data_IF_843096330318
#
_entry.id   IF_843096330318
#
_cell.length_a   1.000
_cell.length_b   1.000
_cell.length_c   1.000
_cell.angle_alpha   90.00
_cell.angle_beta   90.00
_cell.angle_gamma   90.00
#
_symmetry.space_group_name_H-M   'P 1'
#
loop_
_entity.id
_entity.type
_entity.pdbx_description
1 polymer ?
#
# COMPACT_ATOMS: atom_id res chain seq x y z
N UNK A 1 -10.77 -26.69 5.61
CA UNK A 1 -10.81 -25.91 4.26
C UNK A 1 -10.73 -24.41 5.20
N UNK A 2 -11.22 -23.75 5.63
CA UNK A 2 -10.96 -22.19 6.07
C UNK A 2 -9.55 -21.58 6.23
N UNK A 3 -9.24 -22.57 7.01
CA UNK A 3 -7.62 -22.39 7.46
C UNK A 3 -6.68 -22.06 6.86
N UNK A 4 -7.11 -23.26 5.65
CA UNK A 4 -6.00 -23.42 4.35
C UNK A 4 -6.30 -21.98 3.56
N UNK A 5 -7.40 -21.36 3.21
CA UNK A 5 -8.19 -20.39 2.99
C UNK A 5 -7.18 -19.11 3.56
N UNK A 6 -7.09 -18.96 5.00
CA UNK A 6 -6.48 -18.52 5.83
C UNK A 6 -5.22 -18.43 5.41
N UNK A 7 -4.64 -19.46 5.42
CA UNK A 7 -3.36 -19.24 5.57
C UNK A 7 -2.63 -18.66 4.01
N UNK A 8 -3.05 -19.32 2.61
CA UNK A 8 -3.51 -18.48 1.35
C UNK A 8 -3.16 -17.37 1.54
N UNK A 9 -4.38 -16.74 2.10
CA UNK A 9 -4.76 -15.19 2.13
C UNK A 9 -3.25 -14.21 3.04
N UNK A 10 -3.10 -15.01 4.03
CA UNK A 10 -1.64 -14.34 4.31
C UNK A 10 -0.23 -14.47 3.76
N UNK A 11 -0.40 -16.11 2.98
CA UNK A 11 0.49 -15.81 2.05
C UNK A 11 0.60 -15.11 0.91
N UNK A 12 -0.95 -14.64 -0.39
CA UNK A 12 -1.07 -13.56 -0.97
C UNK A 12 -0.50 -12.53 -0.28
N UNK A 13 -0.95 -11.84 0.84
CA UNK A 13 -1.07 -10.36 1.09
C UNK A 13 0.40 -10.64 1.41
N UNK A 14 1.65 -11.51 2.13
CA UNK A 14 2.69 -11.27 1.90
C UNK A 14 3.50 -10.99 0.36
N UNK A 15 3.15 -11.46 -0.58
CA UNK A 15 3.84 -11.82 -2.07
C UNK A 15 3.31 -10.48 -2.02
N UNK A 16 2.26 -9.47 -2.45
CA UNK A 16 1.69 -8.44 -2.88
C UNK A 16 2.98 -7.20 -2.79
N UNK A 17 3.29 -7.02 -2.36
CA UNK A 17 4.85 -6.27 -2.05
C UNK A 17 5.92 -5.99 -3.28
N UNK A 18 6.37 -7.42 -3.40
CA UNK A 18 7.33 -7.92 -4.11
C UNK A 18 6.87 -8.52 -5.49
N UNK A 19 5.56 -8.55 -5.90
CA UNK A 19 5.09 -9.86 -7.21
C UNK A 19 5.49 -9.75 -7.88
N UNK A 20 6.21 -8.32 -8.76
CA UNK A 20 6.68 -8.17 -9.83
C UNK A 20 8.21 -8.57 -9.67
N UNK A 21 9.02 -8.96 -8.46
CA UNK A 21 10.65 -9.49 -8.51
C UNK A 21 10.31 -11.09 -8.87
N UNK A 22 8.98 -11.72 -8.68
CA UNK A 22 9.50 -13.02 -8.80
C UNK A 22 7.92 -12.68 -10.70
N UNK A 23 8.67 -13.33 -11.81
CA UNK A 23 7.42 -12.99 -12.65
C UNK A 23 8.04 -14.41 -12.90
N UNK A 24 7.01 -15.41 -13.80
CA UNK A 24 7.06 -16.89 -13.93
C UNK A 24 7.03 -16.73 -15.71
N UNK A 25 6.55 -15.54 -16.30
CA UNK A 25 6.36 -15.55 -17.83
C UNK A 25 4.70 -16.02 -17.99
N UNK A 26 4.53 -15.94 -19.11
CA UNK A 26 3.02 -15.96 -19.50
C UNK A 26 3.08 -17.78 -19.92
N UNK A 27 1.98 -18.13 -19.12
CA UNK A 27 0.81 -17.63 -18.86
C UNK A 27 0.56 -17.54 -17.61
N UNK A 28 1.61 -17.76 -16.97
CA UNK A 28 1.55 -18.02 -15.09
C UNK A 28 1.57 -16.60 -14.41
N UNK A 29 2.58 -15.49 -15.19
CA UNK A 29 2.18 -14.35 -14.36
C UNK A 29 3.17 -14.33 -13.50
N UNK A 30 3.51 -13.35 -12.72
CA UNK A 30 3.51 -12.90 -11.28
C UNK A 30 3.45 -14.02 -10.00
N UNK A 31 3.74 -13.82 -8.81
CA UNK A 31 3.69 -14.68 -7.58
C UNK A 31 2.79 -14.56 -7.25
N UNK A 32 1.86 -13.19 -7.25
CA UNK A 32 0.82 -12.97 -6.21
C UNK A 32 -0.73 -13.23 -7.25
N UNK A 33 -0.51 -13.59 -8.39
CA UNK A 33 -1.22 -13.63 -9.81
C UNK A 33 -1.62 -15.35 -9.04
N UNK A 34 -0.69 -16.08 -9.22
CA UNK A 34 -0.48 -17.51 -8.52
C UNK A 34 -1.51 -18.07 -7.33
N UNK A 35 -0.58 -17.69 -6.25
CA UNK A 35 -0.76 -17.67 -5.08
C UNK A 35 -2.52 -16.86 -4.50
N UNK A 36 -3.06 -16.27 -5.68
CA UNK A 36 -4.13 -15.32 -5.41
C UNK A 36 -5.31 -16.24 -6.04
N UNK A 37 -4.76 -17.22 -7.43
CA UNK A 37 -6.20 -18.06 -7.82
C UNK A 37 -5.84 -19.37 -7.08
N UNK A 38 -4.83 -19.44 -6.23
CA UNK A 38 -4.90 -21.08 -5.65
C UNK A 38 -6.06 -20.61 -4.38
N UNK A 39 -5.86 -19.31 -3.45
CA UNK A 39 -6.77 -18.45 -2.65
C UNK A 39 -8.09 -18.96 -3.77
N UNK A 40 -8.52 -18.11 -4.79
CA UNK A 40 -9.87 -18.51 -4.97
C UNK A 40 -10.21 -19.48 -5.08
N UNK A 41 -9.74 -21.16 -5.44
CA UNK A 41 -9.80 -22.45 -5.51
C UNK A 41 -9.96 -22.73 -4.47
N UNK A 42 -9.25 -22.36 -2.92
CA UNK A 42 -9.79 -22.96 -1.87
C UNK A 42 -10.72 -22.43 -1.14
N UNK A 43 -10.95 -20.92 -1.52
CA UNK A 43 -12.01 -20.04 -0.57
C UNK A 43 -13.59 -20.11 -1.05
N UNK A 44 -13.50 -20.61 -2.31
CA UNK A 44 -14.93 -20.74 -3.01
C UNK A 44 -15.60 -22.17 -2.40
N UNK A 45 -14.97 -23.08 -2.40
CA UNK A 45 -15.53 -24.64 -1.73
C UNK A 45 -15.31 -24.19 -0.40
N UNK A 46 -14.45 -23.58 0.20
CA UNK A 46 -14.36 -23.25 1.50
C UNK A 46 -16.08 -22.72 2.31
N UNK A 47 -16.19 -21.44 1.62
CA UNK A 47 -17.52 -20.66 1.75
C UNK A 47 -18.90 -21.41 1.25
N UNK A 48 -19.01 -22.74 0.84
CA UNK A 48 -20.12 -23.34 0.35
C UNK A 48 -20.04 -24.66 1.11
N UNK A 49 -19.10 -24.97 1.96
CA UNK A 49 -19.04 -25.61 3.05
C UNK A 49 -19.61 -25.62 4.02
N UNK A 50 -19.02 -23.98 4.42
CA UNK A 50 -19.32 -23.11 5.81
C UNK A 50 -20.92 -23.18 5.60
N UNK A 51 -21.46 -23.08 4.42
CA UNK A 51 -22.89 -22.72 4.06
C UNK A 51 -23.62 -21.20 4.85
N UNK A 52 -21.78 -20.50 5.30
CA UNK A 52 -21.87 -19.29 6.30
C UNK A 52 -20.84 -17.69 5.13
N UNK A 53 -21.82 -17.11 4.69
CA UNK A 53 -20.90 -16.23 3.93
C UNK A 53 -20.96 -14.79 5.01
N UNK A 54 -20.55 -13.98 5.19
CA UNK A 54 -20.14 -12.43 6.08
C UNK A 54 -21.39 -11.73 5.08
N UNK A 55 -22.21 -10.93 5.63
CA UNK A 55 -23.02 -9.83 5.10
C UNK A 55 -22.22 -8.90 4.88
N UNK A 56 -21.64 -8.19 3.33
CA UNK A 56 -20.85 -7.31 2.88
C UNK A 56 -21.48 -6.18 3.58
N UNK A 57 -20.05 -5.15 3.69
CA UNK A 57 -20.34 -3.98 4.15
C UNK A 57 -20.16 -2.78 3.45
N UNK A 58 -21.16 -1.83 4.08
CA UNK A 58 -20.66 -0.78 2.40
C UNK A 58 -19.51 -0.69 1.40
N UNK A 59 -18.66 -0.47 2.22
CA UNK A 59 -17.10 -0.74 1.52
C UNK A 59 -17.36 -1.69 0.47
N UNK A 60 -17.74 -3.45 0.77
CA UNK A 60 -17.60 -3.82 -0.07
C UNK A 60 -18.67 -4.10 -1.67
N UNK A 61 -19.70 -3.31 -1.22
CA UNK A 61 -20.75 -3.02 -1.93
C UNK A 61 -20.30 -1.43 -3.12
N UNK A 62 -19.90 -0.78 -2.39
CA UNK A 62 -18.90 0.40 -3.40
C UNK A 62 -17.67 -0.25 -4.27
N UNK A 63 -17.17 -1.11 -3.81
CA UNK A 63 -16.03 -2.25 -4.53
C UNK A 63 -16.66 -2.63 -5.67
N UNK A 64 -17.94 -3.08 -5.51
CA UNK A 64 -18.61 -3.68 -6.46
C UNK A 64 -19.06 -3.10 -7.36
N UNK A 65 -19.64 -1.73 -7.14
CA UNK A 65 -20.71 -0.98 -8.14
C UNK A 65 -19.47 -0.36 -9.04
N UNK A 66 -18.18 -0.40 -8.30
CA UNK A 66 -16.99 0.35 -9.10
C UNK A 66 -16.42 -0.52 -10.32
N UNK A 67 -16.68 -1.50 -9.80
CA UNK A 67 -16.15 -3.10 -10.45
C UNK A 67 -17.33 -2.89 -11.78
N UNK A 68 -18.24 -3.21 -10.84
CA UNK A 68 -19.41 -3.37 -12.20
C UNK A 68 -19.56 -2.07 -13.67
N UNK A 69 -19.44 -1.07 -12.91
CA UNK A 69 -19.02 -0.06 -13.59
C UNK A 69 -18.41 0.20 -14.97
N UNK A 70 -16.84 -0.24 -14.56
CA UNK A 70 -16.32 -0.87 -15.53
C UNK A 70 -16.53 -1.89 -16.35
N UNK A 71 -17.08 -3.06 -15.71
CA UNK A 71 -17.44 -3.87 -16.75
C UNK A 71 -18.31 -3.15 -17.76
N UNK A 72 -19.51 -2.88 -17.46
CA UNK A 72 -20.22 -1.68 -18.25
C UNK A 72 -19.74 -1.28 -19.64
N UNK A 73 -18.66 -0.50 -18.70
CA UNK A 73 -18.05 0.19 -19.94
C UNK A 73 -17.31 -0.41 -20.95
N UNK A 74 -17.69 -1.58 -21.15
CA UNK A 74 -17.35 -2.43 -22.53
C UNK A 74 -18.22 -2.23 -23.26
N UNK A 75 -19.39 -1.56 -23.21
CA UNK A 75 -20.47 -1.55 -24.37
C UNK A 75 -20.30 -0.12 -24.87
N UNK A 76 -19.20 1.08 -24.29
CA UNK A 76 -18.84 2.21 -25.23
C UNK A 76 -17.18 2.57 -25.38
N UNK A 77 -16.79 1.43 -24.47
CA UNK A 77 -15.13 1.70 -24.66
C UNK A 77 -14.55 1.89 -26.16
N UNK A 78 -13.35 2.55 -26.11
CA UNK A 78 -12.89 2.88 -27.84
C UNK A 78 -11.71 1.77 -28.04
N UNK A 79 -11.32 0.86 -26.42
CA UNK A 79 -10.53 0.16 -26.55
C UNK A 79 -10.95 -1.59 -25.54
N UNK A 80 -11.45 -1.79 -26.64
CA UNK A 80 -11.95 -3.08 -25.86
C UNK A 80 -11.18 -4.47 -25.10
N UNK A 81 -9.83 -4.17 -26.04
CA UNK A 81 -8.73 -5.39 -25.46
C UNK A 81 -8.20 -4.96 -23.92
N UNK A 82 -8.30 -3.21 -24.11
CA UNK A 82 -7.58 -2.72 -22.65
C UNK A 82 -8.72 -3.16 -21.91
N UNK A 83 -9.96 -2.80 -21.69
CA UNK A 83 -10.89 -2.69 -21.08
C UNK A 83 -10.67 -4.25 -20.93
N UNK A 84 -10.93 -5.23 -21.33
CA UNK A 84 -11.00 -6.81 -21.01
C UNK A 84 -10.25 -7.03 -19.88
N UNK A 85 -9.02 -6.93 -19.97
CA UNK A 85 -7.55 -6.73 -19.37
C UNK A 85 -7.89 -6.18 -18.08
N UNK A 86 -8.11 -4.76 -17.64
CA UNK A 86 -8.61 -3.87 -16.93
C UNK A 86 -9.83 -4.90 -16.30
N UNK A 87 -10.79 -4.88 -17.02
CA UNK A 87 -11.77 -6.12 -15.79
C UNK A 87 -11.31 -7.26 -14.74
N UNK A 88 -10.17 -7.87 -15.54
CA UNK A 88 -9.80 -8.95 -14.80
C UNK A 88 -8.76 -8.27 -13.57
N UNK A 89 -7.57 -7.30 -14.34
CA UNK A 89 -7.92 -6.50 -12.97
C UNK A 89 -8.17 -5.99 -12.03
N UNK A 90 -8.92 -5.82 -12.39
CA UNK A 90 -10.62 -4.90 -10.65
C UNK A 90 -10.83 -6.22 -10.62
N UNK A 91 -11.12 -7.28 -10.98
CA UNK A 91 -12.00 -8.70 -10.07
C UNK A 91 -10.82 -9.04 -9.40
N UNK A 92 -9.55 -9.10 -9.77
CA UNK A 92 -8.52 -9.46 -8.71
C UNK A 92 -8.32 -8.54 -7.48
N UNK A 93 -8.66 -7.01 -7.62
CA UNK A 93 -8.45 -6.35 -6.79
C UNK A 93 -9.84 -6.17 -5.73
N UNK A 94 -10.71 -6.35 -6.83
CA UNK A 94 -12.04 -6.40 -5.85
C UNK A 94 -12.57 -7.95 -4.65
N UNK A 95 -11.40 -8.73 -5.03
CA UNK A 95 -11.63 -9.75 -4.50
C UNK A 95 -10.70 -9.89 -3.25
N UNK A 96 -9.67 -9.23 -3.37
CA UNK A 96 -9.16 -8.87 -2.04
C UNK A 96 -9.48 -8.01 -1.04
N UNK A 97 -10.42 -7.36 -1.25
CA UNK A 97 -11.35 -6.91 -0.47
C UNK A 97 -12.35 -7.45 0.03
N UNK A 98 -13.05 -8.84 -0.31
CA UNK A 98 -14.03 -9.37 0.07
C UNK A 98 -13.25 -10.46 0.78
N UNK A 99 -12.10 -11.29 0.69
CA UNK A 99 -11.41 -12.10 0.80
C UNK A 99 -11.22 -12.03 2.31
N UNK A 100 -10.58 -10.89 2.68
CA UNK A 100 -9.82 -10.14 3.95
C UNK A 100 -11.44 -9.88 4.93
N UNK A 101 -12.18 -9.50 3.80
CA UNK A 101 -13.70 -9.16 5.16
C UNK A 101 -14.14 -10.61 5.34
N UNK A 102 -14.02 -11.81 4.26
CA UNK A 102 -14.77 -13.24 4.58
C UNK A 102 -13.64 -14.02 5.68
N UNK A 103 -12.78 -13.81 5.96
CA UNK A 103 -11.89 -14.81 6.33
C UNK A 103 -10.95 -14.25 7.60
N UNK A 104 -10.74 -13.17 7.63
CA UNK A 104 -10.35 -12.20 8.72
C UNK A 104 -11.41 -12.12 9.91
N UNK A 105 -11.56 -12.71 11.29
CA UNK A 105 -12.45 -12.51 12.17
C UNK A 105 -12.15 -11.42 13.04
N UNK A 106 -10.95 -11.50 13.58
CA UNK A 106 -10.70 -11.13 14.97
C UNK A 106 -9.64 -10.01 15.32
N UNK A 107 -9.30 -9.45 16.12
CA UNK A 107 -8.30 -8.73 16.24
C UNK A 107 -6.57 -9.35 15.52
N UNK A 108 -6.55 -10.07 16.38
CA UNK A 108 -5.12 -11.39 16.03
C UNK A 108 -5.07 -11.97 14.01
N UNK A 109 -6.35 -11.92 13.60
CA UNK A 109 -6.39 -12.16 12.20
C UNK A 109 -6.03 -10.53 11.49
N UNK A 110 -6.29 -9.59 11.96
CA UNK A 110 -6.11 -8.65 11.82
C UNK A 110 -4.54 -7.88 11.83
N UNK A 111 -3.87 -8.31 13.06
CA UNK A 111 -2.24 -8.69 13.36
C UNK A 111 -1.18 -9.23 12.40
N UNK A 112 -2.42 -10.75 12.38
CA UNK A 112 -1.61 -11.35 11.46
C UNK A 112 -1.16 -11.04 9.75
N UNK A 113 -2.56 -10.09 9.44
CA UNK A 113 -1.96 -9.63 8.01
C UNK A 113 -1.38 -8.38 7.98
N UNK A 114 -1.16 -7.58 8.99
CA UNK A 114 -0.13 -6.37 9.21
C UNK A 114 1.22 -7.08 9.31
N UNK A 115 1.47 -7.87 10.09
CA UNK A 115 2.88 -9.00 9.53
C UNK A 115 2.80 -9.39 8.22
N UNK A 116 1.95 -10.10 8.00
CA UNK A 116 2.48 -10.71 6.36
C UNK A 116 2.32 -9.59 5.33
N UNK A 117 1.87 -8.21 5.19
CA UNK A 117 2.43 -7.16 5.10
C UNK A 117 3.82 -6.73 5.13
N UNK A 118 4.18 -6.09 6.13
CA UNK A 118 5.12 -6.38 6.81
C UNK A 118 6.25 -6.75 6.19
N UNK A 119 6.33 -7.91 6.39
CA UNK A 119 7.05 -9.13 5.63
C UNK A 119 7.37 -8.92 4.45
N UNK A 120 6.27 -8.96 3.95
CA UNK A 120 6.48 -8.37 2.35
C UNK A 120 7.52 -7.53 1.69
N UNK A 121 7.10 -5.80 2.83
CA UNK A 121 7.32 -4.84 3.07
C UNK A 121 9.17 -5.35 2.95
N UNK A 122 9.57 -6.25 3.51
CA UNK A 122 11.02 -6.35 4.46
C UNK A 122 11.53 -6.87 2.69
N UNK A 123 10.85 -8.09 2.60
CA UNK A 123 11.42 -8.77 1.28
C UNK A 123 11.54 -7.96 -0.10
N UNK A 124 10.89 -6.48 -0.25
CA UNK A 124 10.82 -5.45 -1.42
C UNK A 124 12.00 -4.28 -0.88
N UNK A 125 12.30 -4.20 0.45
CA UNK A 125 13.20 -3.00 0.47
C UNK A 125 14.29 -4.35 0.68
N UNK A 126 14.54 -5.47 0.83
CA UNK A 126 16.03 -6.03 0.89
C UNK A 126 16.58 -6.13 -0.77
N UNK A 127 15.45 -6.70 -1.59
CA UNK A 127 15.52 -6.51 -2.60
C UNK A 127 16.12 -5.55 -3.63
N UNK A 128 15.51 -4.57 -3.13
CA UNK A 128 15.36 -2.74 -3.50
C UNK A 128 17.38 -2.69 -3.18
N UNK A 129 17.20 -2.83 -2.32
CA UNK A 129 18.96 -2.69 -1.28
C UNK A 129 19.66 -3.42 -2.26
N UNK A 130 19.52 -4.81 -2.37
CA UNK A 130 20.55 -5.49 -3.21
C UNK A 130 20.85 -5.20 -5.04
N UNK A 131 19.36 -4.97 -5.04
CA UNK A 131 19.58 -4.29 -6.68
C UNK A 131 20.88 -3.00 -6.65
N UNK A 132 21.00 -2.12 -5.97
CA UNK A 132 21.79 -1.28 -5.60
C UNK A 132 23.45 -1.77 -5.56
N UNK A 133 23.28 -2.82 -4.60
CA UNK A 133 25.26 -3.69 -4.47
C UNK A 133 25.20 -4.78 -6.13
N UNK A 134 23.77 -4.59 -7.00
CA UNK A 134 24.58 -5.81 -7.96
C UNK A 134 25.24 -5.39 -8.97
N UNK A 135 26.40 -6.24 -9.79
CA UNK A 135 27.11 -5.50 -10.49
C UNK A 135 26.48 -4.84 -11.95
N UNK A 136 25.27 -5.61 -12.28
CA UNK A 136 24.67 -5.13 -13.77
C UNK A 136 24.24 -3.25 -13.34
N UNK A 137 23.61 -3.17 -11.83
CA UNK A 137 23.04 -1.92 -11.87
C UNK A 137 24.59 -1.46 -11.75
N UNK A 138 25.32 -1.26 -11.10
CA UNK A 138 26.83 -0.82 -11.22
C UNK A 138 27.06 -0.55 -12.59
N UNK A 139 27.65 -1.16 -13.69
CA UNK A 139 27.87 -2.02 -15.05
C UNK A 139 26.99 -0.66 -15.56
N UNK A 140 25.53 -0.71 -15.68
CA UNK A 140 25.02 -0.04 -17.08
C UNK A 140 24.42 1.64 -16.09
N UNK A 141 25.51 1.76 -15.44
CA UNK A 141 25.15 3.51 -14.43
C UNK A 141 23.84 3.74 -13.99
N UNK A 142 22.93 2.36 -13.68
CA UNK A 142 21.34 3.02 -12.97
C UNK A 142 22.03 4.11 -12.10
N UNK A 143 21.00 5.08 -11.92
CA UNK A 143 20.38 6.16 -10.57
C UNK A 143 19.23 5.61 -9.97
N UNK A 144 18.49 4.81 -10.21
CA UNK A 144 17.02 4.57 -9.56
C UNK A 144 17.08 2.96 -9.58
N UNK A 145 16.74 3.00 -8.21
CA UNK A 145 16.98 1.69 -7.87
C UNK A 145 15.49 0.94 -7.18
N UNK A 146 15.06 -0.29 -7.92
CA UNK A 146 14.20 -1.07 -7.53
C UNK A 146 14.28 -2.55 -7.51
N UNK A 147 13.35 -3.12 -6.53
CA UNK A 147 13.18 -4.39 -6.87
C UNK A 147 13.31 -4.52 -8.24
N UNK A 148 14.28 -5.74 -8.69
CA UNK A 148 14.19 -6.43 -10.48
C UNK A 148 12.62 -6.69 -10.81
N UNK A 149 12.00 -6.03 -12.02
CA UNK A 149 11.20 -6.35 -12.65
C UNK A 149 10.16 -5.12 -12.04
N UNK A 150 10.42 -4.46 -11.02
CA UNK A 150 9.48 -2.79 -10.32
C UNK A 150 9.74 -1.47 -11.15
N UNK A 151 8.60 -1.14 -11.12
CA UNK A 151 9.40 0.63 -11.20
C UNK A 151 9.52 1.10 -10.34
N UNK A 152 10.65 2.04 -10.22
CA UNK A 152 10.84 2.83 -8.96
C UNK A 152 10.07 3.57 -8.00
N UNK A 153 8.72 4.49 -8.72
CA UNK A 153 7.93 4.71 -7.98
C UNK A 153 6.59 3.86 -7.34
N UNK A 154 6.55 3.00 -8.14
CA UNK A 154 5.59 1.77 -7.28
C UNK A 154 6.12 1.17 -6.04
N UNK A 155 7.82 0.89 -6.45
CA UNK A 155 8.57 0.06 -4.76
C UNK A 155 8.32 1.47 -3.74
N UNK A 156 8.85 2.57 -4.13
CA UNK A 156 8.80 3.71 -3.72
C UNK A 156 7.30 3.52 -2.44
N UNK A 157 5.89 3.83 -2.94
CA UNK A 157 4.84 3.77 -2.48
C UNK A 157 4.89 2.48 -1.88
N UNK A 158 5.06 1.76 -2.06
CA UNK A 158 4.83 -0.03 -1.39
C UNK A 158 5.51 0.15 -0.16
N UNK A 159 6.55 0.23 -0.31
CA UNK A 159 7.83 0.74 1.36
C UNK A 159 6.95 1.52 2.10
N UNK A 160 6.63 3.04 1.36
CA UNK A 160 5.78 4.00 2.39
C UNK A 160 4.99 3.36 3.25
N UNK A 161 4.23 2.55 2.88
CA UNK A 161 2.96 1.90 3.06
C UNK A 161 3.03 1.07 4.79
N UNK A 162 4.38 0.55 4.22
CA UNK A 162 5.22 -0.24 5.63
C UNK A 162 5.38 0.29 6.80
N UNK A 163 5.97 1.63 6.29
CA UNK A 163 6.05 2.67 7.86
C UNK A 163 5.39 2.31 9.14
N UNK A 164 3.91 3.27 8.21
CA UNK A 164 2.98 3.10 9.74
C UNK A 164 2.48 1.68 10.10
N UNK A 165 2.94 0.84 9.04
CA UNK A 165 2.55 -0.65 9.82
C UNK A 165 3.37 -1.24 10.53
N UNK A 166 4.65 -0.81 10.60
CA UNK A 166 5.73 -1.24 11.08
C UNK A 166 5.67 -0.22 12.51
N UNK A 167 5.57 0.82 12.66
CA UNK A 167 5.23 1.68 13.85
C UNK A 167 4.16 1.38 14.87
N UNK A 168 3.38 0.84 14.37
CA UNK A 168 1.73 -0.14 15.24
C UNK A 168 2.14 -1.35 15.45
N UNK A 169 2.85 -2.45 14.83
CA UNK A 169 2.88 -3.53 15.40
C UNK A 169 4.54 -3.52 16.21
N UNK A 170 4.72 -2.50 15.72
CA UNK A 170 5.82 -2.06 17.46
C UNK A 170 5.50 -1.56 18.85
N UNK A 171 4.13 -1.46 18.55
CA UNK A 171 3.41 -0.97 20.21
C UNK A 171 2.92 -2.39 20.16
N UNK A 172 2.27 -2.91 18.91
CA UNK A 172 1.81 -4.50 19.83
C UNK A 172 1.67 -5.56 19.75
N UNK A 173 3.55 -5.95 19.28
CA UNK A 173 4.26 -6.82 19.75
C UNK A 173 4.65 -7.34 21.34
N UNK A 174 4.91 -8.24 21.58
CA UNK A 174 4.61 -8.89 22.67
C UNK A 174 6.39 -9.08 22.60
N UNK A 175 6.54 -10.37 21.51
CA UNK A 175 7.94 -10.62 21.59
C UNK A 175 8.97 -9.63 21.08
N UNK A 176 10.00 -9.69 21.72
CA UNK A 176 11.02 -8.52 21.37
C UNK A 176 11.90 -8.93 19.84
N UNK A 177 12.04 -10.18 19.35
CA UNK A 177 12.46 -10.27 18.01
C UNK A 177 11.30 -9.38 17.10
N UNK A 178 9.77 -9.88 17.14
CA UNK A 178 8.62 -9.79 16.22
C UNK A 178 9.16 -7.45 16.47
N UNK A 179 9.02 -7.35 17.26
CA UNK A 179 9.16 -5.94 18.06
C UNK A 179 10.23 -5.48 17.14
N UNK A 180 11.81 -5.81 16.75
CA UNK A 180 12.99 -5.81 16.33
C UNK A 180 12.92 -5.71 14.88
N UNK A 181 12.05 -6.59 14.20
CA UNK A 181 11.60 -6.55 12.98
C UNK A 181 11.15 -5.30 12.40
N UNK A 182 9.79 -5.10 13.53
CA UNK A 182 8.71 -4.05 13.23
C UNK A 182 9.77 -2.42 12.89
N UNK A 183 10.86 -2.52 14.25
CA UNK A 183 11.50 -1.00 14.14
C UNK A 183 12.61 -1.12 13.41
N UNK A 184 13.27 -1.97 12.65
CA UNK A 184 14.20 -2.51 12.34
C UNK A 184 13.89 -2.41 10.27
N UNK A 185 12.50 -2.27 10.44
CA UNK A 185 12.56 -2.02 9.03
C UNK A 185 12.22 -0.39 8.75
N UNK A 186 11.92 0.65 9.99
CA UNK A 186 12.43 2.00 9.43
C UNK A 186 13.84 2.42 8.75
N UNK A 187 14.39 2.22 9.17
CA UNK A 187 15.66 2.66 8.48
C UNK A 187 15.76 2.29 6.86
N UNK A 188 16.06 0.61 7.22
CA UNK A 188 15.82 -0.30 6.05
C UNK A 188 15.29 0.15 4.79
N UNK A 189 13.64 0.59 5.32
CA UNK A 189 12.43 0.37 4.34
C UNK A 189 12.74 2.68 3.92
N UNK A 190 13.16 2.99 4.57
CA UNK A 190 13.73 4.70 4.51
C UNK A 190 15.13 4.66 3.33
N UNK A 191 15.56 3.82 3.59
CA UNK A 191 17.38 3.85 2.68
C UNK A 191 16.92 2.82 1.21
N UNK A 192 15.91 2.26 1.24
CA UNK A 192 15.25 1.90 -0.07
C UNK A 192 14.53 2.65 -0.66
N UNK A 193 13.59 3.56 0.05
CA UNK A 193 13.19 4.68 -0.58
C UNK A 193 14.07 5.63 -1.45
N UNK A 194 14.61 6.09 -0.88
CA UNK A 194 15.54 7.16 -0.95
C UNK A 194 16.38 6.48 -2.49
N UNK A 195 16.71 4.93 -2.21
CA UNK A 195 17.79 4.51 -3.59
C UNK A 195 16.47 4.65 -4.94
N UNK A 196 15.17 4.66 -4.62
CA UNK A 196 14.13 4.63 -5.34
C UNK A 196 14.45 5.98 -6.40
N UNK A 197 15.06 7.10 -6.05
CA UNK A 197 14.97 8.12 -6.59
C UNK A 197 13.64 9.15 -6.81
N UNK A 198 12.43 8.46 -6.37
CA UNK A 198 11.29 9.01 -6.52
C UNK A 198 10.65 10.02 -5.75
N UNK A 199 10.71 11.10 -6.18
CA UNK A 199 10.50 12.63 -6.07
C UNK A 199 8.82 12.17 -5.41
N UNK A 200 8.03 11.55 -5.67
CA UNK A 200 6.04 11.28 -5.21
C UNK A 200 6.78 10.06 -3.73
N UNK A 201 7.20 9.50 -4.50
CA UNK A 201 7.54 8.21 -3.21
C UNK A 201 8.39 9.12 -2.01
N UNK A 202 9.38 9.86 -2.11
CA UNK A 202 9.75 10.63 -1.05
C UNK A 202 8.84 11.30 -0.33
N UNK A 203 7.93 11.89 -1.26
CA UNK A 203 6.71 12.83 -0.61
C UNK A 203 5.59 12.07 0.41
N UNK A 204 5.43 11.06 -0.16
CA UNK A 204 5.33 9.78 0.90
C UNK A 204 5.74 9.48 1.99
N UNK A 205 6.69 9.31 1.84
CA UNK A 205 7.60 8.85 3.06
C UNK A 205 7.95 9.91 4.35
N UNK A 206 7.78 11.24 3.47
CA UNK A 206 7.88 12.42 4.99
C UNK A 206 6.40 12.33 5.54
N UNK A 207 5.33 11.89 5.28
CA UNK A 207 3.85 11.86 6.28
C UNK A 207 4.02 10.76 6.50
N UNK A 208 4.18 9.50 5.98
CA UNK A 208 4.62 8.39 6.51
C UNK A 208 5.25 8.79 7.85
N UNK A 209 6.63 9.05 7.89
CA UNK A 209 7.35 9.46 8.89
C UNK A 209 6.83 10.35 10.14
N UNK A 210 6.27 11.46 9.34
CA UNK A 210 5.72 12.17 10.78
C UNK A 210 4.48 11.02 11.20
N UNK A 211 3.72 10.34 10.97
CA UNK A 211 2.48 9.67 11.34
C UNK A 211 3.32 8.75 12.12
N UNK A 212 4.30 7.96 11.60
CA UNK A 212 4.94 6.97 12.34
C UNK A 212 5.82 7.56 14.08
N UNK A 213 6.13 8.96 13.70
CA UNK A 213 6.91 9.91 15.20
C UNK A 213 5.53 9.76 16.14
N UNK A 214 4.73 10.45 15.34
CA UNK A 214 3.31 10.47 16.34
C UNK A 214 2.71 8.84 17.14
N UNK A 215 3.34 7.78 16.40
CA UNK A 215 2.84 7.19 16.63
C UNK A 215 3.56 6.22 18.27
N UNK A 216 5.27 6.54 17.79
CA UNK A 216 6.13 5.97 18.19
C UNK A 216 6.92 7.06 19.61
N UNK A 217 6.03 8.05 19.57
CA UNK A 217 6.62 9.37 20.66
C UNK A 217 5.28 9.27 21.79
N UNK A 218 4.13 8.63 21.83
CA UNK A 218 3.02 8.22 22.14
C UNK A 218 3.22 7.51 23.41
N UNK A 219 4.12 5.94 22.71
CA UNK A 219 3.84 4.79 23.47
C UNK A 219 5.72 4.59 23.35
N UNK A 220 6.30 4.86 22.84
CA UNK A 220 7.66 4.19 22.73
C UNK A 220 8.79 5.57 22.47
N UNK A 221 8.52 6.35 23.18
CA UNK A 221 9.92 7.40 23.11
C UNK A 221 11.60 6.82 23.09
N UNK A 222 11.56 6.17 23.29
CA UNK A 222 13.28 5.85 23.20
C UNK A 222 13.22 5.23 21.80
N UNK A 223 12.31 4.45 21.06
CA UNK A 223 12.10 4.24 19.86
C UNK A 223 12.21 5.25 19.05
N UNK A 224 11.15 6.51 18.91
CA UNK A 224 10.74 7.39 18.29
C UNK A 224 12.43 8.36 18.15
N UNK A 225 13.20 8.46 19.66
CA UNK A 225 14.00 9.19 19.58
C UNK A 225 14.88 7.95 18.58
N UNK A 226 15.18 6.78 18.64
CA UNK A 226 16.57 6.24 18.22
C UNK A 226 16.33 6.40 16.79
N UNK A 227 14.59 6.40 15.97
CA UNK A 227 14.27 6.34 14.84
C UNK A 227 14.60 7.72 14.04
N UNK A 228 14.48 9.01 14.90
CA UNK A 228 14.74 10.40 14.76
C UNK A 228 16.37 10.48 14.33
N UNK A 229 17.27 9.64 15.16
CA UNK A 229 19.11 9.96 15.28
C UNK A 229 18.77 8.70 14.12
N UNK A 230 18.62 7.61 13.74
CA UNK A 230 18.72 6.55 12.71
C UNK A 230 18.34 7.39 11.15
N UNK A 231 17.59 7.74 11.12
CA UNK A 231 17.24 8.36 10.06
C UNK A 231 18.00 9.41 8.87
N UNK A 232 18.19 10.38 9.59
CA UNK A 232 19.45 11.40 9.22
C UNK A 232 20.81 10.71 8.89
N UNK A 233 21.34 9.67 9.75
CA UNK A 233 22.29 8.52 9.44
C UNK A 233 22.39 7.89 8.72
N UNK A 234 21.37 7.49 8.14
CA UNK A 234 20.89 6.78 6.85
C UNK A 234 21.40 7.52 5.61
N UNK A 235 20.71 8.58 5.71
CA UNK A 235 20.70 9.71 4.75
C UNK A 235 22.06 9.70 4.61
N UNK A 236 23.16 10.43 5.52
CA UNK A 236 24.23 10.54 5.43
C UNK A 236 25.15 9.64 4.38
N UNK A 237 24.72 8.28 5.28
CA UNK A 237 25.49 7.02 4.72
C UNK A 237 25.30 6.91 3.15
N UNK A 238 24.00 7.31 2.87
CA UNK A 238 23.69 6.55 1.26
C UNK A 238 24.47 7.88 0.45
N UNK A 239 23.99 9.37 1.25
CA UNK A 239 24.92 10.41 0.48
C UNK A 239 26.43 9.98 0.08
N UNK A 240 27.04 9.20 0.73
CA UNK A 240 28.56 9.03 0.24
C UNK A 240 28.75 8.22 -0.32
N UNK A 241 27.79 6.93 -0.66
CA UNK A 241 28.04 5.72 -0.94
C UNK A 241 26.42 5.32 -2.39
N UNK A 242 25.88 6.01 -2.39
CA UNK A 242 24.86 6.16 -3.78
C UNK A 242 25.30 6.71 -4.78
N UNK A 243 25.00 6.86 -6.30
CA UNK A 243 25.42 7.68 -6.96
C UNK A 243 24.67 9.08 -7.03
N UNK A 244 25.85 10.48 -7.04
CA UNK A 244 25.27 11.37 -6.86
C UNK A 244 23.84 11.90 -7.23
N UNK A 245 23.88 11.35 -8.49
CA UNK A 245 22.24 11.75 -9.35
C UNK A 245 20.98 11.12 -7.98
N UNK A 246 20.86 10.10 -8.28
CA UNK A 246 20.19 9.83 -6.75
C UNK A 246 19.62 10.23 -6.17
N UNK A 247 20.56 11.28 -5.36
CA UNK A 247 19.97 11.77 -4.36
C UNK A 247 20.01 13.00 -4.91
N UNK A 248 20.37 13.61 -5.48
CA UNK A 248 20.32 15.05 -6.45
C UNK A 248 18.63 15.24 -6.77
N UNK A 249 18.50 14.32 -7.79
CA UNK A 249 16.96 14.35 -8.19
C UNK A 249 15.43 14.66 -7.16
N UNK A 250 16.09 14.22 -6.10
CA UNK A 250 15.08 14.05 -4.22
C UNK A 250 15.20 15.63 -4.32
N UNK A 251 16.75 16.57 -4.13
CA UNK A 251 16.85 18.21 -3.90
C UNK A 251 16.44 18.55 -4.85
N UNK A 252 16.17 18.48 -6.10
CA UNK A 252 15.09 19.33 -7.16
C UNK A 252 14.05 19.06 -7.11
N UNK A 253 13.32 18.47 -6.11
CA UNK A 253 11.80 18.75 -6.25
C UNK A 253 11.07 20.15 -5.84
N UNK A 254 11.52 21.05 -4.91
CA UNK A 254 11.40 22.65 -5.30
C UNK A 254 11.17 23.05 -6.73
N UNK A 255 12.34 22.86 -7.09
CA UNK A 255 12.64 23.15 -8.57
C UNK A 255 11.46 23.23 -9.08
N UNK A 256 11.29 21.67 -9.24
CA UNK A 256 10.73 20.74 -10.43
C UNK A 256 8.73 21.41 -10.23
N UNK A 257 8.88 21.43 -8.95
CA UNK A 257 7.41 22.00 -8.36
C UNK A 257 6.94 23.67 -9.04
N UNK A 258 7.99 24.57 -8.97
CA UNK A 258 8.06 26.15 -9.40
C UNK A 258 7.96 25.71 -11.42
N UNK A 259 9.27 25.56 -11.90
CA UNK A 259 9.64 25.76 -13.13
C UNK A 259 9.54 24.76 -13.90
N UNK A 260 9.68 23.15 -13.52
CA UNK A 260 9.34 21.94 -14.38
C UNK A 260 8.13 21.43 -15.12
N UNK A 261 8.51 20.59 -15.91
CA UNK A 261 6.93 20.08 -16.38
C UNK A 261 6.55 18.70 -15.56
N UNK A 262 7.18 18.96 -14.23
CA UNK A 262 6.79 17.80 -13.37
C UNK A 262 7.40 16.13 -14.62
N UNK A 263 8.78 16.06 -15.43
CA UNK A 263 8.60 14.97 -16.09
C UNK A 263 7.82 14.50 -17.13
N UNK A 264 7.32 15.84 -17.96
CA UNK A 264 6.30 15.94 -18.73
C UNK A 264 4.87 15.69 -18.36
N UNK A 265 4.49 15.37 -17.19
CA UNK A 265 3.17 15.19 -16.62
C UNK A 265 1.96 16.46 -16.84
N UNK A 266 2.76 17.32 -16.84
CA UNK A 266 1.96 18.71 -17.29
C UNK A 266 1.31 17.84 -18.59
N UNK A 267 1.93 17.78 -19.26
CA UNK A 267 1.31 17.88 -20.90
C UNK A 267 0.38 16.56 -20.56
N UNK A 268 0.70 15.24 -20.01
CA UNK A 268 -0.09 14.10 -19.56
C UNK A 268 -1.17 14.74 -18.99
N UNK A 269 -1.58 15.57 -18.24
CA UNK A 269 -2.21 15.96 -17.74
C UNK A 269 -3.81 16.88 -18.34
N UNK A 270 -2.98 17.62 -19.21
CA UNK A 270 -3.36 18.73 -20.37
C UNK A 270 -4.32 17.93 -20.86
N UNK A 271 -3.80 17.06 -21.79
CA UNK A 271 -4.11 15.46 -23.00
C UNK A 271 -5.40 14.70 -22.59
N UNK A 272 -5.20 14.45 -21.13
CA UNK A 272 -6.08 13.96 -20.39
C UNK A 272 -6.84 14.31 -19.69
N UNK A 273 -6.92 15.74 -19.34
CA UNK A 273 -8.19 16.60 -19.55
C UNK A 273 -9.23 16.70 -20.57
N UNK A 274 -8.45 17.19 -21.75
CA UNK A 274 -8.87 17.28 -23.12
C UNK A 274 -10.03 15.92 -23.05
N UNK A 275 -8.83 14.81 -23.16
CA UNK A 275 -9.68 13.61 -23.05
C UNK A 275 -11.22 13.59 -22.18
N UNK A 276 -11.21 13.89 -20.89
CA UNK A 276 -11.99 13.84 -19.99
C UNK A 276 -13.21 14.81 -20.62
N UNK A 277 -12.95 16.54 -21.07
CA UNK A 277 -14.26 16.84 -21.57
C UNK A 277 -14.76 16.47 -22.71
N UNK A 278 -14.19 15.68 -23.23
CA UNK A 278 -14.91 15.07 -24.57
C UNK A 278 -16.50 13.55 -23.90
N UNK A 279 -15.77 13.31 -23.01
CA UNK A 279 -16.79 11.82 -22.76
C UNK A 279 -17.29 12.18 -20.96
N UNK A 280 -17.50 13.11 -20.57
CA UNK A 280 -16.91 13.44 -19.23
C UNK A 280 -18.33 13.11 -17.87
N UNK A 281 -19.62 12.56 -18.62
CA UNK A 281 -20.28 11.19 -17.64
C UNK A 281 -19.95 9.62 -17.36
N UNK A 282 -19.48 8.99 -18.74
CA UNK A 282 -19.53 7.64 -19.20
C UNK A 282 -17.87 7.42 -18.89
N UNK A 283 -16.68 8.58 -19.28
CA UNK A 283 -15.46 8.28 -20.25
C UNK A 283 -15.54 7.02 -20.78
N UNK A 284 -14.52 7.13 -21.60
CA UNK A 284 -13.99 6.65 -23.35
C UNK A 284 -13.95 5.02 -22.90
N UNK A 285 -14.21 4.70 -21.36
CA UNK A 285 -14.04 2.99 -21.17
C UNK A 285 -12.93 2.55 -20.54
N UNK A 286 -12.65 1.17 -19.12
CA UNK A 286 -11.65 1.46 -18.40
C UNK A 286 -10.33 0.93 -19.59
N UNK A 287 -9.18 1.37 -19.18
CA UNK A 287 -7.90 0.72 -19.88
C UNK A 287 -7.91 1.78 -21.31
N UNK A 288 -8.67 2.71 -21.61
CA UNK A 288 -8.97 3.70 -22.59
C UNK A 288 -7.53 4.90 -22.28
N UNK A 289 -7.43 5.24 -21.05
CA UNK A 289 -6.52 6.31 -20.84
C UNK A 289 -5.68 6.97 -22.08
N UNK A 290 -4.82 6.15 -22.51
CA UNK A 290 -3.84 6.19 -23.25
C UNK A 290 -4.32 6.86 -24.59
N UNK A 291 -4.93 5.62 -25.22
CA UNK A 291 -5.70 6.59 -26.62
C UNK A 291 -6.53 7.17 -26.73
N UNK A 292 -7.41 7.83 -25.59
CA UNK A 292 -8.35 9.07 -25.31
C UNK A 292 -7.98 9.95 -25.28
N UNK A 293 -6.68 10.16 -25.17
CA UNK A 293 -5.58 11.44 -24.59
C UNK A 293 -5.00 11.80 -25.71
N UNK A 294 -4.04 10.58 -26.88
CA UNK A 294 -3.74 10.71 -27.90
C UNK A 294 -2.28 10.47 -27.52
N UNK A 295 -1.68 9.61 -26.54
CA UNK A 295 -0.70 9.50 -25.65
C UNK A 295 0.55 8.34 -26.79
N UNK A 296 1.59 8.74 -25.88
CA UNK A 296 2.24 6.97 -26.56
C UNK A 296 2.14 5.82 -25.65
N UNK A 297 2.38 4.89 -26.01
CA UNK A 297 1.62 3.23 -25.15
C UNK A 297 2.04 3.12 -23.94
N UNK A 298 3.59 4.13 -23.93
CA UNK A 298 4.62 3.97 -22.91
C UNK A 298 3.86 4.80 -21.53
N UNK A 299 3.01 6.08 -22.32
CA UNK A 299 2.57 7.03 -21.03
C UNK A 299 1.32 6.54 -19.65
N UNK A 300 1.78 6.89 -18.62
CA UNK A 300 0.46 6.67 -17.96
C UNK A 300 0.03 7.85 -17.41
N UNK A 301 -1.40 7.86 -16.57
CA UNK A 301 -1.64 9.40 -16.04
C UNK A 301 -0.94 9.94 -15.44
N UNK A 302 -0.34 9.10 -14.58
CA UNK A 302 0.65 9.59 -13.34
C UNK A 302 -0.61 10.36 -12.53
N UNK A 303 -1.87 9.77 -12.31
CA UNK A 303 -2.76 10.55 -11.51
C UNK A 303 -3.88 9.79 -11.21
N UNK A 304 -4.39 9.20 -10.05
CA UNK A 304 -5.59 8.54 -10.46
C UNK A 304 -6.89 9.16 -10.68
N UNK A 305 -7.06 10.07 -10.19
CA UNK A 305 -8.18 11.10 -10.44
C UNK A 305 -8.41 11.41 -11.79
N UNK A 306 -7.28 11.72 -12.24
CA UNK A 306 -7.67 11.72 -13.71
C UNK A 306 -7.51 11.16 -14.87
N UNK A 307 -7.29 9.82 -14.38
CA UNK A 307 -7.28 8.36 -14.88
C UNK A 307 -9.19 7.81 -14.73
N UNK A 308 -9.41 7.62 -14.02
CA UNK A 308 -10.77 7.44 -13.29
C UNK A 308 -11.73 8.35 -14.28
N UNK A 309 -11.35 10.08 -13.90
CA UNK A 309 -12.53 10.55 -14.94
C UNK A 309 -12.04 10.38 -16.43
N UNK A 310 -11.14 10.09 -17.06
CA UNK A 310 -10.88 10.11 -18.51
C UNK A 310 -11.65 8.73 -18.62
N UNK A 311 -11.46 7.57 -17.84
CA UNK A 311 -11.53 5.85 -18.60
C UNK A 311 -13.35 5.75 -17.81
N UNK A 312 -13.94 6.22 -16.77
CA UNK A 312 -15.24 5.91 -16.38
C UNK A 312 -16.11 7.28 -15.71
N UNK A 313 -15.41 8.34 -16.49
CA UNK A 313 -16.70 9.77 -16.24
C UNK A 313 -16.28 10.38 -14.79
N UNK A 314 -17.16 10.88 -14.53
CA UNK A 314 -17.39 11.27 -13.22
C UNK A 314 -18.37 10.21 -12.36
N UNK A 315 -18.93 9.30 -13.12
CA UNK A 315 -19.76 8.27 -12.39
C UNK A 315 -18.85 7.48 -11.57
N UNK A 316 -17.40 6.89 -12.14
CA UNK A 316 -15.96 6.37 -11.55
C UNK A 316 -15.49 6.94 -10.27
N UNK A 317 -15.19 8.53 -10.80
CA UNK A 317 -14.66 9.17 -10.05
C UNK A 317 -15.24 9.03 -8.42
N UNK A 318 -16.97 9.58 -9.26
CA UNK A 318 -17.66 9.34 -7.34
C UNK A 318 -17.60 7.88 -6.77
N UNK A 319 -17.68 7.04 -7.56
CA UNK A 319 -18.01 5.77 -6.45
C UNK A 319 -16.66 5.66 -5.74
N UNK A 320 -15.05 6.34 -6.85
CA UNK A 320 -13.85 6.00 -5.65
C UNK A 320 -13.88 6.86 -4.56
N UNK A 321 -14.40 8.36 -4.97
CA UNK A 321 -14.51 8.87 -3.94
C UNK A 321 -15.49 8.39 -2.49
N UNK A 322 -16.39 8.12 -3.02
CA UNK A 322 -17.40 7.42 -1.85
C UNK A 322 -16.99 6.41 -1.31
N UNK A 323 -15.76 5.23 -1.83
CA UNK A 323 -15.01 3.91 -1.23
C UNK A 323 -13.89 4.92 -0.18
N UNK A 324 -13.29 6.01 -0.93
CA UNK A 324 -12.21 6.89 0.09
C UNK A 324 -12.96 7.66 1.34
N UNK A 325 -13.90 8.12 1.44
CA UNK A 325 -15.01 8.61 2.44
C UNK A 325 -15.47 7.13 3.42
N UNK A 326 -15.60 6.65 2.81
CA UNK A 326 -16.34 5.52 3.99
C UNK A 326 -15.03 5.00 4.37
N UNK A 327 -14.02 4.25 3.88
CA UNK A 327 -12.60 4.15 4.72
C UNK A 327 -12.10 5.46 5.22
N UNK A 328 -12.07 6.84 4.95
CA UNK A 328 -11.67 7.41 5.92
C UNK A 328 -12.72 7.28 7.36
N UNK A 329 -14.01 7.47 7.05
CA UNK A 329 -14.88 7.54 8.43
C UNK A 329 -14.38 6.03 8.98
N UNK A 330 -13.79 5.18 8.31
CA UNK A 330 -13.72 3.56 9.64
C UNK A 330 -12.44 4.10 9.95
N UNK A 331 -11.08 4.45 9.20
CA UNK A 331 -10.00 5.01 10.24
C UNK A 331 -10.11 5.61 11.11
N UNK A 332 -11.07 6.90 10.95
CA UNK A 332 -11.52 7.71 12.25
C UNK A 332 -12.62 7.15 13.00
N UNK A 333 -13.23 6.36 12.76
CA UNK A 333 -14.12 5.87 13.72
C UNK A 333 -13.49 4.91 15.18
N UNK A 334 -12.03 4.10 14.77
CA UNK A 334 -11.09 3.61 14.84
C UNK A 334 -10.46 4.64 16.61
N UNK A 335 -9.83 3.83 17.77
CA UNK A 335 -9.12 4.65 18.13
C UNK A 335 -7.40 4.34 18.74
N UNK A 336 -7.12 5.71 19.71
CA UNK A 336 -5.45 5.18 19.83
C UNK A 336 -4.47 5.27 19.02
N UNK A 337 -3.51 4.16 18.69
CA UNK A 337 -2.68 4.00 17.64
C UNK A 337 -3.11 3.81 16.44
N UNK A 338 -3.98 2.59 16.75
CA UNK A 338 -4.41 2.32 15.27
C UNK A 338 -5.24 3.26 14.51
N UNK A 339 -6.26 4.16 15.29
CA UNK A 339 -6.60 5.67 14.34
C UNK A 339 -5.26 6.08 13.64
N UNK A 340 -4.36 6.73 14.30
CA UNK A 340 -3.10 7.00 13.85
C UNK A 340 -2.08 6.59 12.36
N UNK A 341 -2.32 4.86 12.64
CA UNK A 341 -1.40 4.59 12.07
C UNK A 341 -2.44 3.87 10.26
N UNK A 342 -4.05 4.10 10.85
CA UNK A 342 -4.66 3.87 9.67
C UNK A 342 -5.09 5.26 8.68
N UNK A 343 -5.29 6.50 9.75
CA UNK A 343 -5.36 7.67 9.31
C UNK A 343 -3.81 7.93 8.40
N UNK A 344 -2.61 7.62 9.00
CA UNK A 344 -1.68 8.29 8.10
C UNK A 344 -1.45 7.11 6.73
N UNK A 345 -1.73 5.95 6.97
CA UNK A 345 -1.73 4.84 5.50
C UNK A 345 -2.49 5.66 4.64
N UNK A 346 -3.68 6.12 4.87
CA UNK A 346 -4.29 6.69 4.02
C UNK A 346 -4.37 8.00 3.46
N UNK A 347 -3.52 8.52 4.08
CA UNK A 347 -2.82 9.84 3.67
C UNK A 347 -1.96 9.61 2.99
N UNK A 348 -0.63 8.76 3.30
CA UNK A 348 0.33 8.02 2.34
C UNK A 348 -0.11 7.49 0.73
N UNK A 349 -1.21 7.30 1.07
CA UNK A 349 -2.02 6.34 -0.17
C UNK A 349 -2.37 7.59 -0.97
N UNK A 350 -2.81 8.78 -0.28
CA UNK A 350 -4.22 10.27 -0.89
C UNK A 350 -2.43 10.83 -1.57
N UNK A 351 -1.61 11.08 -0.96
CA UNK A 351 -0.04 11.67 -1.57
C UNK A 351 0.59 11.08 -2.84
N UNK A 352 0.26 9.54 -2.53
CA UNK A 352 0.75 8.68 -3.58
C UNK A 352 0.10 8.66 -4.88
N UNK A 353 -1.64 9.11 -4.96
CA UNK A 353 -2.42 8.65 -6.16
C UNK A 353 -2.33 10.32 -6.50
N UNK A 354 -2.24 11.29 -5.95
CA UNK A 354 -1.75 12.63 -6.66
C UNK A 354 -0.84 12.29 -7.69
N UNK A 355 0.62 11.39 -7.94
CA UNK A 355 1.85 11.68 -8.48
C UNK A 355 1.95 10.32 -9.00
N UNK A 356 0.64 9.35 -9.02
CA UNK A 356 0.85 7.93 -9.74
C UNK A 356 -0.84 7.58 -10.06
N UNK A 357 -0.94 6.37 -10.99
CA UNK A 357 -2.13 5.63 -11.46
C UNK A 357 -2.34 4.42 -10.47
N UNK A 358 -2.55 4.82 -8.93
CA UNK A 358 -2.34 3.93 -8.12
C UNK A 358 -3.77 2.61 -7.81
N UNK A 359 -4.78 3.11 -8.66
CA UNK A 359 -6.23 2.37 -8.68
C UNK A 359 -6.30 0.90 -8.96
N UNK A 360 -4.85 0.75 -9.82
CA UNK A 360 -4.98 -0.33 -10.06
C UNK A 360 -3.85 -1.60 -9.44
N UNK A 361 -3.40 -0.84 -8.49
CA UNK A 361 -2.67 -1.79 -7.47
C UNK A 361 -3.56 -2.65 -6.44
N UNK A 362 -2.88 -3.78 -6.01
CA UNK A 362 -3.14 -4.70 -5.20
C UNK A 362 -3.33 -3.94 -4.02
N UNK A 363 -1.90 -3.27 -3.98
CA UNK A 363 -1.60 -2.82 -2.56
C UNK A 363 -2.65 -1.32 -2.11
N UNK A 364 -3.50 -0.96 -3.36
CA UNK A 364 -4.71 0.02 -2.83
C UNK A 364 -6.15 -0.48 -2.35
N UNK A 365 -5.95 -1.59 -2.35
CA UNK A 365 -7.62 -2.53 -2.25
C UNK A 365 -7.25 -3.31 -1.24
N UNK A 366 -5.75 -3.53 -0.71
CA UNK A 366 -5.33 -4.53 0.29
C UNK A 366 -5.18 -3.70 1.17
N UNK A 367 -5.23 -2.16 1.03
CA UNK A 367 -4.89 -0.87 2.28
C UNK A 367 -6.65 -0.49 2.98
N UNK A 368 -7.58 -0.97 1.49
CA UNK A 368 -9.05 -0.47 2.03
C UNK A 368 -9.97 -1.44 2.96
N UNK A 369 -9.36 -3.10 2.52
CA UNK A 369 -9.81 -4.13 3.10
C UNK A 369 -9.47 -4.16 4.23
N UNK A 370 -8.02 -3.50 4.97
CA UNK A 370 -7.35 -3.91 6.07
C UNK A 370 -8.14 -2.61 6.89
N UNK A 371 -8.38 -1.18 6.31
CA UNK A 371 -9.25 0.19 6.74
C UNK A 371 -10.62 -0.86 7.31
N UNK A 372 -11.23 -1.47 6.94
CA UNK A 372 -12.41 -2.00 6.23
C UNK A 372 -13.15 -3.05 7.72
N UNK A 373 -11.78 -3.57 7.59
CA UNK A 373 -11.37 -5.07 8.65
C UNK A 373 -11.19 -3.77 10.08
N UNK A 374 -10.20 -3.44 10.13
CA UNK A 374 -9.71 -2.60 11.47
C UNK A 374 -10.91 -2.12 11.89
N UNK A 375 -11.35 -0.91 10.70
CA UNK A 375 -12.80 -0.75 11.68
C UNK A 375 -14.12 -1.50 12.17
N UNK A 376 -13.95 -2.91 11.87
CA UNK A 376 -15.46 -4.01 11.99
C UNK A 376 -14.51 -4.36 13.64
N UNK A 377 -13.53 -4.77 13.86
CA UNK A 377 -12.70 -5.35 14.44
C UNK A 377 -12.85 -4.07 16.00
N UNK A 378 -12.62 -2.95 15.68
CA UNK A 378 -12.79 -2.29 16.68
C UNK A 378 -14.05 -1.99 17.09
N UNK A 379 -15.33 -2.30 16.63
CA UNK A 379 -16.09 -1.74 16.79
C UNK A 379 -17.03 -3.35 17.37
N UNK A 380 -16.37 -5.13 17.50
CA UNK A 380 -16.50 -5.90 17.55
C UNK A 380 -15.84 -5.96 18.92
N UNK A 381 -14.63 -5.61 18.58
CA UNK A 381 -13.74 -6.20 20.17
C UNK A 381 -12.76 -4.48 20.68
N UNK A 382 -13.86 -3.77 20.88
CA UNK A 382 -13.08 -2.30 21.85
C UNK A 382 -11.82 -2.38 22.79
N UNK A 383 -12.04 -3.31 23.85
CA UNK A 383 -11.38 -3.66 24.94
C UNK A 383 -9.69 -4.73 24.08
N UNK A 384 -10.10 -5.52 23.60
CA UNK A 384 -8.82 -6.12 23.19
C UNK A 384 -7.58 -5.27 22.12
N UNK A 385 -8.17 -4.59 21.73
CA UNK A 385 -7.50 -3.27 20.86
C UNK A 385 -6.61 -2.19 22.06
N UNK A 386 -7.65 -1.99 23.02
CA UNK A 386 -7.13 -1.24 24.21
C UNK A 386 -6.06 -1.70 24.87
N UNK A 387 -6.43 -3.06 24.90
CA UNK A 387 -5.12 -3.80 25.75
C UNK A 387 -3.99 -3.52 25.06
N UNK A 388 -3.91 -3.99 23.82
CA UNK A 388 -2.71 -4.09 22.87
C UNK A 388 -1.97 -2.98 22.98
N UNK A 389 -2.47 -1.67 23.23
CA UNK A 389 -1.46 -0.25 23.46
C UNK A 389 -1.49 0.08 24.78
N UNK A 390 -2.42 -0.57 25.71
CA UNK A 390 -1.89 -0.21 27.30
C UNK A 390 -0.95 -1.13 27.88
N UNK A 391 -0.39 -2.30 27.16
CA UNK A 391 0.86 -2.85 27.48
C UNK A 391 1.82 -2.03 27.19
N UNK A 392 3.05 -1.94 28.53
CA UNK A 392 4.13 -1.20 28.82
C UNK A 392 5.12 -1.90 28.38
N UNK A 393 5.77 -2.16 27.33
CA UNK A 393 7.29 -2.99 27.34
C UNK A 393 7.47 -3.33 28.67
N UNK A 394 7.35 -4.34 29.13
CA UNK A 394 8.31 -4.93 30.20
C UNK A 394 9.49 -4.46 30.81
N UNK A 395 9.60 -2.86 31.65
CA UNK A 395 10.11 -2.43 32.52
C UNK A 395 9.95 -3.05 33.95
N UNK A 396 11.80 -4.19 34.00
CA UNK A 396 11.61 -5.39 34.77
C UNK A 396 10.68 -4.18 36.38
N UNK A 397 10.07 -4.60 36.47
CA UNK A 397 9.89 -4.27 37.82
C UNK A 397 10.82 -5.65 38.96
N UNK A 398 11.81 -5.01 39.41
CA UNK A 398 11.81 -5.42 40.11
C UNK A 398 10.57 -5.56 41.54
N UNK A 399 10.86 -6.47 41.79
CA UNK A 399 9.59 -7.23 42.54
C UNK A 399 10.49 -7.33 43.97
N UNK A 400 10.41 -5.83 44.87
CA UNK A 400 11.25 -6.07 46.11
C UNK A 400 9.99 -6.54 46.73
N UNK A 401 9.90 -7.70 47.28
CA UNK A 401 9.05 -8.80 48.41
C UNK A 401 8.93 -7.10 49.76
N UNK A 402 8.00 -7.05 49.91
CA UNK A 402 7.79 -6.15 50.76
C UNK A 402 7.75 -7.12 51.81
N UNK A 403 7.88 -8.34 52.48
CA UNK A 403 8.10 -8.99 53.58
C UNK A 403 9.57 -9.21 53.94
N UNK A 404 10.62 -8.44 53.70
CA UNK A 404 12.13 -8.69 54.11
C UNK A 404 12.21 -7.25 54.73
N UNK A 405 11.79 -7.00 56.47
CA UNK A 405 12.04 -6.48 57.21
C UNK A 405 12.12 -6.83 58.54
N UNK A 406 12.93 -8.22 58.60
CA UNK A 406 13.49 -8.20 60.48
C UNK A 406 14.78 -8.13 60.10
#
# INVERSE_FOLDING_TARGET
>A
MRRVAWGLLLLFVFAIPWEYSLDLGEPWGNIARIVGLLLLLVAIPAILQSGKLRNPGTLQWLVLALYLWFCLSYFWTIEPQATLEKMRAYFQEMMIVWLVWEFAEDSHDLQALLRAALAGSWVLAILTVANFGSPEAIASGQIRFAAVGQDPNDVARFLDLGFPVAALLTGWETRWPARLLAIGYLPLGFAAVLLTASRGGFLAAIVALAGCTLLLFRNHMRAAVAGALALPVVGVALWFVAPHETLERLTTIGEQLRNGDLNQRLNIWEAGWHAFVQAPVLGHGAGSFVSAAGLAPTDTAHNTALSLLVEGGTCALMLAAAIVFVSARSALATRGALRIALVTLLSVWAVSSLAGTVAESRTTWLLFALIGLAARVAADEPDALMIAESRPGVTGALNVDPDVVL
#
